data_IF_788185528088
#
_entry.id   IF_788185528088
#
_cell.length_a   1.000
_cell.length_b   1.000
_cell.length_c   1.000
_cell.angle_alpha   90.00
_cell.angle_beta   90.00
_cell.angle_gamma   90.00
#
_symmetry.space_group_name_H-M   'P 1'
#
loop_
_entity.id
_entity.type
_entity.pdbx_description
1 polymer ?
#
# COMPACT_ATOMS: atom_id res chain seq x y z
N UNK A 1 -8.10 -8.45 13.63
CA UNK A 1 -8.31 -7.29 13.43
C UNK A 1 -8.72 -6.93 11.80
N UNK A 2 -8.91 -5.83 11.42
CA UNK A 2 -9.69 -5.28 10.05
C UNK A 2 -8.50 -4.71 9.76
N UNK A 3 -9.01 -4.83 8.01
CA UNK A 3 -7.93 -3.69 7.06
C UNK A 3 -8.78 -3.63 6.09
N UNK A 4 -8.25 -2.53 5.26
CA UNK A 4 -8.79 -1.90 3.82
C UNK A 4 -8.14 -2.22 3.13
N UNK A 5 -7.44 -2.91 1.73
CA UNK A 5 -7.22 -2.76 0.71
C UNK A 5 -7.51 -1.59 -0.70
N UNK A 6 -6.59 -0.93 -0.89
CA UNK A 6 -6.89 -0.44 -2.35
C UNK A 6 -6.92 -0.94 -3.38
N UNK A 7 -7.67 -1.34 -4.43
CA UNK A 7 -7.42 -2.17 -5.57
C UNK A 7 -8.18 -1.93 -6.59
N UNK A 8 -8.94 -0.66 -6.35
CA UNK A 8 -9.60 -0.05 -7.92
C UNK A 8 -8.73 0.67 -8.89
N UNK A 9 -7.17 0.86 -8.50
CA UNK A 9 -6.74 1.79 -9.84
C UNK A 9 -6.12 0.37 -10.97
N UNK A 10 -6.31 1.57 -11.98
CA UNK A 10 -6.79 1.20 -13.95
C UNK A 10 -5.29 1.10 -14.16
N UNK A 11 -4.01 0.97 -12.91
CA UNK A 11 -2.64 -0.02 -13.02
C UNK A 11 -2.38 0.93 -14.38
N UNK A 12 -2.65 2.28 -15.01
CA UNK A 12 -1.87 2.41 -16.30
C UNK A 12 -0.17 2.26 -16.67
N UNK A 13 0.61 2.80 -15.96
CA UNK A 13 1.69 2.31 -15.46
C UNK A 13 2.66 1.44 -16.01
N UNK A 14 1.65 0.11 -15.75
CA UNK A 14 1.95 -1.04 -16.35
C UNK A 14 1.02 -1.99 -17.11
N UNK A 15 1.17 -1.05 -17.74
CA UNK A 15 0.53 -1.60 -18.95
C UNK A 15 1.56 -2.14 -20.10
N UNK A 16 1.21 -3.22 -20.82
CA UNK A 16 0.30 -3.70 -21.66
C UNK A 16 -0.70 -4.78 -20.40
N UNK A 17 0.18 -4.93 -19.98
CA UNK A 17 -0.34 -5.98 -18.36
C UNK A 17 -1.60 -5.71 -17.55
N UNK A 18 -1.68 -4.59 -17.71
CA UNK A 18 -3.09 -4.11 -16.87
C UNK A 18 -3.61 -4.04 -17.74
N UNK A 19 -4.10 -4.40 -18.97
CA UNK A 19 -5.03 -4.43 -19.59
C UNK A 19 -6.31 -5.57 -19.89
N UNK A 20 -5.92 -6.65 -19.41
CA UNK A 20 -6.80 -7.64 -19.34
C UNK A 20 -6.62 -8.19 -17.66
N UNK A 21 -5.52 -7.91 -16.73
CA UNK A 21 -5.66 -8.24 -15.44
C UNK A 21 -5.19 -6.96 -14.55
N UNK A 22 -6.27 -7.00 -13.56
CA UNK A 22 -6.03 -5.55 -12.47
C UNK A 22 -5.09 -5.88 -11.65
N UNK A 23 -4.25 -4.95 -11.73
CA UNK A 23 -2.89 -4.85 -10.98
C UNK A 23 -2.52 -5.80 -9.66
N UNK A 24 -3.75 -5.63 -8.67
CA UNK A 24 -3.57 -7.01 -7.42
C UNK A 24 -3.29 -8.03 -7.54
N UNK A 25 -3.96 -8.43 -9.03
CA UNK A 25 -3.98 -10.09 -9.76
C UNK A 25 -2.99 -10.13 -10.34
N UNK A 26 -1.94 -9.62 -10.75
CA UNK A 26 -0.18 -9.61 -11.54
C UNK A 26 -0.15 -10.85 -10.53
N UNK A 27 0.56 -11.87 -11.45
CA UNK A 27 1.08 -13.31 -10.76
C UNK A 27 2.71 -12.84 -10.49
N UNK A 28 3.12 -13.04 -9.77
CA UNK A 28 4.39 -13.05 -9.42
C UNK A 28 4.95 -15.21 -8.79
N UNK A 29 6.03 -14.93 -9.39
CA UNK A 29 6.63 -16.28 -9.09
C UNK A 29 6.30 -17.21 -9.78
N UNK A 30 5.41 -16.81 -11.16
CA UNK A 30 4.89 -17.67 -11.59
C UNK A 30 3.19 -18.67 -11.13
N UNK A 31 3.26 -18.46 -9.80
CA UNK A 31 2.14 -19.24 -9.29
C UNK A 31 1.28 -18.33 -8.28
N UNK A 32 1.72 -17.57 -7.88
CA UNK A 32 0.71 -16.54 -6.84
C UNK A 32 0.63 -14.91 -7.69
N UNK A 33 -0.66 -14.39 -6.99
CA UNK A 33 -1.24 -13.45 -7.17
C UNK A 33 -0.78 -12.09 -6.05
N UNK A 34 -0.55 -11.17 -6.34
CA UNK A 34 -0.05 -9.76 -5.16
C UNK A 34 -0.90 -9.95 -4.25
N UNK A 35 -2.15 -10.07 -4.58
CA UNK A 35 -3.14 -10.01 -3.71
C UNK A 35 -3.54 -11.06 -2.73
N UNK A 36 -2.86 -12.50 -3.28
CA UNK A 36 -3.08 -13.36 -2.56
C UNK A 36 -2.05 -13.61 -1.47
N UNK A 37 -0.81 -13.08 -1.97
CA UNK A 37 0.35 -13.43 -1.11
C UNK A 37 -0.09 -11.86 0.45
N UNK A 38 -0.62 -10.98 -0.11
CA UNK A 38 -1.27 -9.90 0.75
C UNK A 38 -2.48 -10.49 1.98
N UNK A 39 -3.14 -11.09 1.23
CA UNK A 39 -4.09 -11.77 2.44
C UNK A 39 -3.94 -12.86 2.91
N UNK A 40 -2.97 -13.67 2.82
CA UNK A 40 -2.17 -14.42 3.75
C UNK A 40 -1.54 -13.77 4.64
N UNK A 41 -0.46 -12.84 4.28
CA UNK A 41 0.15 -12.02 5.49
C UNK A 41 -1.18 -11.40 6.37
N UNK A 42 -1.86 -10.97 6.13
CA UNK A 42 -3.15 -10.16 6.73
C UNK A 42 -3.71 -11.48 7.59
N UNK A 43 -3.70 -12.58 7.59
CA UNK A 43 -4.46 -13.98 8.08
C UNK A 43 -3.35 -14.21 8.66
N UNK A 44 -2.41 -14.29 8.98
CA UNK A 44 -0.91 -14.64 9.36
C UNK A 44 -0.78 -13.43 10.58
N UNK A 45 -0.83 -12.57 10.18
CA UNK A 45 -0.56 -11.19 11.53
C UNK A 45 -1.97 -10.78 12.15
N UNK A 46 -2.84 -12.32 11.94
CA UNK A 46 -4.63 -12.21 13.13
C UNK A 46 -5.52 -11.07 12.29
N UNK A 47 -5.58 -10.53 11.32
CA UNK A 47 -6.64 -10.02 10.56
C UNK A 47 -7.58 -10.91 10.26
N UNK A 48 -8.57 -10.80 10.41
CA UNK A 48 -10.25 -11.76 10.55
C UNK A 48 -11.02 -11.28 9.70
N UNK A 49 -10.76 -9.62 8.93
CA UNK A 49 -12.05 -9.22 8.36
C UNK A 49 -11.29 -8.37 7.55
N UNK A 50 -11.16 -8.08 5.92
CA UNK A 50 -10.67 -7.03 5.05
C UNK A 50 -11.72 -6.46 4.15
N UNK A 51 -11.58 -5.24 3.54
CA UNK A 51 -12.75 -4.57 2.63
C UNK A 51 -11.54 -4.49 1.32
N UNK A 52 -12.02 -5.04 0.69
CA UNK A 52 -12.09 -4.56 -0.86
C UNK A 52 -12.58 -3.56 -1.47
N UNK A 53 -11.17 -2.18 -1.82
CA UNK A 53 -12.09 -1.29 -2.34
C UNK A 53 -11.49 -1.21 -4.07
N UNK A 54 -12.26 -1.45 -4.42
CA UNK A 54 -12.65 -2.44 -6.41
C UNK A 54 -13.38 -1.11 -7.26
N UNK A 55 -13.10 -1.19 -8.63
CA UNK A 55 -13.14 -0.68 -9.36
C UNK A 55 -12.61 -0.56 -10.70
N UNK A 56 -12.09 -0.32 -11.56
CA UNK A 56 -11.82 -1.06 -12.42
C UNK A 56 -11.41 -2.37 -12.39
N UNK A 57 -11.57 -3.37 -13.36
CA UNK A 57 -11.84 -5.22 -13.33
C UNK A 57 -12.06 -5.72 -12.11
N UNK A 58 -12.51 -4.87 -10.87
CA UNK A 58 -13.06 -5.30 -10.17
C UNK A 58 -13.84 -6.37 -9.75
N UNK A 59 -14.77 -7.12 -10.56
CA UNK A 59 -15.46 -8.44 -10.77
C UNK A 59 -14.50 -9.52 -10.92
N UNK A 60 -13.49 -9.09 -11.50
CA UNK A 60 -12.51 -10.21 -11.74
C UNK A 60 -11.62 -10.70 -10.06
N UNK A 61 -11.22 -9.08 -9.09
CA UNK A 61 -10.96 -9.06 -7.95
C UNK A 61 -11.87 -9.90 -7.30
N UNK A 62 -13.39 -10.00 -7.28
CA UNK A 62 -14.39 -10.40 -6.50
C UNK A 62 -14.28 -11.78 -6.92
N UNK A 63 -14.54 -12.06 -7.87
CA UNK A 63 -14.38 -13.76 -8.69
C UNK A 63 -13.19 -14.47 -8.07
N UNK A 64 -11.97 -13.77 -7.72
CA UNK A 64 -11.06 -14.26 -7.34
C UNK A 64 -10.75 -14.57 -6.05
N UNK A 65 -10.97 -13.59 -5.19
CA UNK A 65 -11.13 -13.25 -3.51
C UNK A 65 -12.46 -14.12 -3.04
N UNK A 66 -13.33 -13.96 -3.67
CA UNK A 66 -14.41 -14.80 -3.10
C UNK A 66 -15.16 -13.69 -1.64
N UNK A 67 -15.50 -14.22 -0.55
CA UNK A 67 -15.78 -14.18 0.47
C UNK A 67 -14.72 -14.28 1.45
N UNK A 68 -13.75 -14.45 1.15
CA UNK A 68 -12.44 -14.78 1.76
C UNK A 68 -11.70 -16.00 3.10
N UNK A 69 -12.77 -16.99 2.90
CA UNK A 69 -12.80 -18.36 3.14
C UNK A 69 -11.58 -18.94 3.15
N UNK A 70 -10.93 -19.24 2.02
CA UNK A 70 -9.97 -19.90 1.51
C UNK A 70 -8.36 -19.42 2.46
N UNK A 71 -8.31 -17.86 2.76
CA UNK A 71 -7.71 -17.66 4.14
C UNK A 71 -7.97 -17.90 5.34
N UNK A 72 -9.65 -17.71 5.84
CA UNK A 72 -9.97 -17.77 6.85
C UNK A 72 -10.40 -16.24 7.11
N UNK A 73 -10.37 -15.60 6.58
CA UNK A 73 -10.57 -14.10 6.50
C UNK A 73 -12.24 -13.94 6.34
N UNK A 74 -13.13 -12.74 6.60
CA UNK A 74 -14.24 -12.19 6.22
C UNK A 74 -13.97 -11.11 5.37
N UNK A 75 -14.70 -11.25 3.68
CA UNK A 75 -14.18 -10.39 2.93
C UNK A 75 -15.16 -9.46 2.38
N UNK A 76 -15.87 -8.44 2.41
CA UNK A 76 -15.99 -7.13 1.93
C UNK A 76 -16.03 -6.47 1.06
N UNK A 77 -16.70 -6.08 0.59
CA UNK A 77 -16.59 -5.18 -1.00
C UNK A 77 -16.78 -3.47 -1.26
N UNK A 78 -16.46 -3.10 -1.09
CA UNK A 78 -16.90 -1.72 -1.89
C UNK A 78 -16.29 -0.95 -3.23
N UNK A 79 -17.43 -1.04 -4.25
CA UNK A 79 -17.38 -1.11 -5.87
C UNK A 79 -17.61 0.66 -5.84
N UNK A 80 -16.36 1.69 -6.32
CA UNK A 80 -16.87 2.68 -6.84
C UNK A 80 -17.41 3.00 -8.08
N UNK A 81 -18.23 3.94 -7.93
CA UNK A 81 -19.29 4.04 -9.65
C UNK A 81 -18.07 4.59 -10.31
N UNK A 82 -16.98 5.80 -9.47
CA UNK A 82 -16.36 6.82 -10.24
C UNK A 82 -14.71 6.70 -9.27
N UNK A 83 -13.74 6.77 -10.16
CA UNK A 83 -12.72 6.72 -9.11
C UNK A 83 -12.64 8.06 -8.14
N UNK A 84 -12.89 7.66 -6.93
CA UNK A 84 -12.25 8.64 -5.34
C UNK A 84 -11.13 8.94 -5.00
N UNK A 85 -10.14 8.86 -6.07
CA UNK A 85 -8.42 8.70 -5.21
C UNK A 85 -8.31 7.56 -4.80
N UNK A 86 -7.52 7.79 -3.49
CA UNK A 86 -6.71 6.62 -2.56
C UNK A 86 -7.83 6.63 -1.22
N UNK A 87 -8.16 7.62 -0.57
CA UNK A 87 -8.90 7.77 0.63
C UNK A 87 -10.29 7.75 0.56
N UNK A 88 -10.71 8.37 -0.71
CA UNK A 88 -12.10 8.71 -0.89
C UNK A 88 -12.75 7.73 -0.60
N UNK A 89 -12.69 6.05 -0.92
CA UNK A 89 -13.46 4.59 -0.83
C UNK A 89 -13.93 4.46 0.66
N UNK A 90 -13.06 5.28 1.85
CA UNK A 90 -13.12 5.36 3.02
C UNK A 90 -14.16 5.96 3.87
N UNK A 91 -14.72 6.96 3.09
CA UNK A 91 -15.58 7.85 3.62
C UNK A 91 -16.97 7.33 3.72
N UNK A 92 -16.91 6.40 2.91
CA UNK A 92 -18.77 5.76 2.76
C UNK A 92 -18.33 4.51 3.80
N UNK A 93 -17.40 4.60 4.06
CA UNK A 93 -17.59 2.72 5.04
C UNK A 93 -16.90 3.56 6.45
N UNK A 94 -16.80 4.65 6.88
CA UNK A 94 -16.89 5.00 8.38
C UNK A 94 -17.37 4.91 9.69
N UNK A 95 -18.60 4.63 9.32
CA UNK A 95 -19.50 3.80 10.29
C UNK A 95 -19.44 2.34 10.66
N UNK A 96 -18.83 1.45 9.39
CA UNK A 96 -18.78 0.38 9.86
C UNK A 96 -17.51 -0.24 10.08
N UNK A 97 -16.38 0.72 9.80
CA UNK A 97 -14.84 0.70 10.06
C UNK A 97 -14.74 0.58 11.83
N UNK A 98 -13.68 -0.65 12.14
CA UNK A 98 -13.67 -0.37 13.47
C UNK A 98 -12.78 1.21 14.43
N UNK A 99 -12.35 1.69 15.34
CA UNK A 99 -11.78 2.81 15.63
C UNK A 99 -10.17 2.79 15.13
N UNK A 100 -9.49 1.42 14.86
CA UNK A 100 -8.13 1.36 14.42
C UNK A 100 -8.32 0.23 13.38
N UNK A 101 -7.83 0.84 12.32
CA UNK A 101 -7.68 -0.19 10.98
C UNK A 101 -6.67 -0.14 10.18
N UNK A 102 -6.15 -0.96 9.81
CA UNK A 102 -5.19 -0.72 8.61
C UNK A 102 -5.63 -0.57 7.07
N UNK A 103 -5.20 0.31 6.60
CA UNK A 103 -5.42 1.05 4.95
C UNK A 103 -3.96 0.65 4.42
N UNK A 104 -4.14 0.01 2.89
CA UNK A 104 -3.39 0.00 2.12
C UNK A 104 -3.62 -0.70 0.80
N UNK A 105 -2.51 -0.04 -0.29
CA UNK A 105 -2.25 -0.24 -1.31
C UNK A 105 -2.77 -2.07 -1.89
N UNK A 106 -2.89 -2.36 -2.87
CA UNK A 106 -3.60 -3.86 -3.43
C UNK A 106 -2.50 -4.36 -3.92
N UNK A 107 -1.03 -3.25 -4.09
CA UNK A 107 0.10 -3.68 -5.37
C UNK A 107 1.55 -3.79 -4.58
N UNK A 108 1.51 -3.92 -3.28
CA UNK A 108 2.80 -3.90 -2.65
C UNK A 108 3.19 -5.55 -1.83
N UNK A 109 4.56 -5.35 -2.39
CA UNK A 109 5.21 -6.73 -1.66
C UNK A 109 6.13 -6.27 -0.79
N UNK A 110 5.84 -6.54 0.78
CA UNK A 110 6.80 -6.44 1.95
C UNK A 110 6.70 -7.62 2.86
N UNK A 111 7.56 -7.50 3.89
CA UNK A 111 7.69 -8.49 4.96
C UNK A 111 7.48 -7.44 6.63
N UNK A 112 6.62 -6.27 6.09
CA UNK A 112 6.02 -5.60 7.22
C UNK A 112 5.42 -6.21 8.07
N UNK A 113 5.40 -6.03 9.08
CA UNK A 113 4.35 -6.69 10.37
C UNK A 113 3.07 -5.99 10.17
N UNK A 114 2.10 -6.08 9.57
CA UNK A 114 0.64 -5.36 9.52
C UNK A 114 0.22 -5.45 11.21
N UNK A 115 0.39 -6.63 11.86
CA UNK A 115 -0.32 -6.06 13.12
C UNK A 115 0.53 -5.23 14.27
N UNK A 116 1.99 -5.34 14.57
CA UNK A 116 2.59 -4.61 14.77
C UNK A 116 2.47 -3.17 14.36
N UNK A 117 2.91 -3.04 13.38
CA UNK A 117 2.29 -1.15 12.34
C UNK A 117 1.14 -0.62 13.44
N UNK A 118 -0.26 -1.76 13.48
CA UNK A 118 -1.70 -1.49 13.76
C UNK A 118 -1.50 -1.06 15.00
N UNK A 119 -0.76 -1.96 16.07
CA UNK A 119 -0.51 -1.87 17.42
C UNK A 119 0.24 -0.71 18.00
N UNK A 120 1.12 -0.09 17.23
CA UNK A 120 1.35 1.11 17.22
C UNK A 120 1.15 2.39 16.73
N UNK A 121 0.21 1.89 15.81
CA UNK A 121 -0.70 3.16 15.77
C UNK A 121 -1.68 3.25 16.65
N UNK A 122 -2.40 1.94 17.60
CA UNK A 122 -3.36 2.25 18.12
C UNK A 122 -2.33 2.72 19.43
N UNK A 123 -1.48 3.10 20.00
CA UNK A 123 -0.58 3.63 21.14
C UNK A 123 -0.29 5.02 20.81
N UNK A 124 -0.51 5.22 19.31
CA UNK A 124 0.01 6.48 18.90
C UNK A 124 -1.36 7.69 19.07
N UNK A 125 -1.09 9.16 19.53
CA UNK A 125 -1.92 10.03 19.71
C UNK A 125 -2.44 10.48 18.33
N UNK A 126 -1.77 10.43 16.88
CA UNK A 126 -2.51 10.86 15.74
C UNK A 126 -2.82 10.06 15.46
N UNK A 127 -4.36 10.39 14.30
CA UNK A 127 -5.42 10.06 13.99
C UNK A 127 -4.65 8.77 12.43
N UNK A 128 -3.45 9.23 12.43
CA UNK A 128 -2.88 8.07 10.58
C UNK A 128 -1.43 7.62 11.61
N UNK A 129 -1.03 6.87 11.08
CA UNK A 129 0.27 6.44 11.19
C UNK A 129 1.01 5.67 9.87
N UNK A 130 1.68 6.66 9.15
CA UNK A 130 2.40 6.19 7.91
C UNK A 130 3.80 5.42 7.72
N UNK A 131 3.25 4.09 7.81
CA UNK A 131 5.21 3.11 7.35
C UNK A 131 5.42 3.94 6.15
N UNK A 132 6.79 4.29 6.52
CA UNK A 132 7.41 4.94 6.03
C UNK A 132 8.99 3.82 5.57
N UNK A 133 9.62 3.76 4.38
CA UNK A 133 11.01 3.50 4.04
C UNK A 133 11.70 4.44 3.59
N UNK A 134 12.98 4.05 3.92
CA UNK A 134 14.31 4.97 3.43
C UNK A 134 14.75 4.48 1.56
N UNK A 135 14.85 5.20 0.91
CA UNK A 135 15.04 5.11 -0.13
C UNK A 135 16.01 6.26 -1.14
N UNK A 136 17.25 5.43 -1.59
CA UNK A 136 18.67 6.46 -2.22
C UNK A 136 18.19 6.19 -3.53
N UNK A 137 18.39 7.36 -4.16
CA UNK A 137 18.52 7.93 -5.05
C UNK A 137 19.80 8.72 -5.66
N UNK A 138 20.19 7.82 -6.71
CA UNK A 138 21.47 7.99 -7.25
C UNK A 138 21.46 9.40 -8.22
N UNK A 139 22.29 10.03 -8.33
CA UNK A 139 21.98 10.73 -9.51
C UNK A 139 23.80 10.62 -10.41
N UNK A 140 23.15 9.93 -11.43
CA UNK A 140 23.98 9.74 -12.79
C UNK A 140 25.21 10.52 -13.10
N UNK A 141 25.19 11.87 -12.51
CA UNK A 141 25.48 13.07 -13.11
C UNK A 141 25.98 13.76 -12.65
N UNK A 142 26.67 14.88 -12.52
CA UNK A 142 27.51 16.11 -11.35
C UNK A 142 26.42 16.82 -11.46
N UNK A 143 26.10 17.04 -9.81
CA UNK A 143 24.88 18.30 -9.76
C UNK A 143 25.25 19.78 -9.26
N UNK A 144 25.01 20.43 -10.30
CA UNK A 144 25.69 21.87 -10.46
C UNK A 144 24.62 23.09 -9.23
N UNK A 145 25.00 23.64 -8.41
CA UNK A 145 24.36 25.03 -7.72
C UNK A 145 24.84 26.10 -8.47
N UNK A 146 23.75 26.70 -9.13
CA UNK A 146 24.15 28.69 -9.91
C UNK A 146 23.09 29.13 -9.90
N UNK A 147 23.94 30.56 -9.29
CA UNK A 147 23.31 31.67 -8.83
C UNK A 147 23.91 32.34 -9.60
N UNK A 148 22.96 33.41 -10.50
CA UNK A 148 23.55 34.26 -11.65
C UNK A 148 24.08 34.33 -12.39
N UNK A 149 23.85 32.73 -12.96
CA UNK A 149 25.05 32.26 -14.20
C UNK A 149 26.52 31.96 -13.97
N UNK A 150 26.59 31.76 -12.43
CA UNK A 150 27.97 31.10 -12.13
C UNK A 150 27.71 30.25 -11.57
N UNK A 151 28.41 29.15 -11.66
CA UNK A 151 28.79 28.01 -10.86
C UNK A 151 29.24 27.90 -9.83
N UNK A 152 28.23 27.36 -8.37
CA UNK A 152 28.73 28.16 -6.75
C UNK A 152 29.26 26.52 -5.75
N UNK A 153 28.80 25.88 -6.20
CA UNK A 153 28.49 24.93 -6.27
C UNK A 153 28.64 23.08 -6.94
N UNK A 154 29.34 22.45 -6.80
CA UNK A 154 29.52 21.08 -7.57
C UNK A 154 29.53 19.85 -6.90
N UNK A 155 28.63 19.13 -7.12
CA UNK A 155 28.58 17.88 -6.73
C UNK A 155 28.36 16.43 -7.33
N UNK A 156 29.72 15.63 -7.19
CA UNK A 156 29.85 14.63 -8.63
C UNK A 156 29.32 13.29 -7.77
N UNK A 157 28.23 12.76 -8.45
CA UNK A 157 27.49 11.50 -8.07
C UNK A 157 26.43 11.68 -6.92
N UNK A 158 25.72 12.04 -6.23
CA UNK A 158 25.44 12.90 -5.11
C UNK A 158 24.41 11.51 -5.19
N UNK A 159 24.47 10.93 -3.71
CA UNK A 159 23.07 10.11 -3.58
C UNK A 159 22.47 11.28 -2.38
N UNK A 160 20.52 10.97 -3.04
CA UNK A 160 19.97 11.89 -2.41
C UNK A 160 18.68 10.95 -1.17
N UNK A 161 19.12 10.63 -0.20
CA UNK A 161 18.32 10.20 0.77
C UNK A 161 16.47 10.56 1.28
N UNK A 162 16.00 9.91 1.09
CA UNK A 162 14.27 10.38 1.28
C UNK A 162 13.68 9.32 2.40
N UNK A 163 12.97 9.99 3.10
CA UNK A 163 11.87 8.83 3.16
C UNK A 163 10.17 8.92 2.66
N UNK A 164 10.17 7.82 2.31
CA UNK A 164 9.04 8.00 1.98
C UNK A 164 7.38 7.12 1.92
N UNK A 165 6.65 7.20 2.23
CA UNK A 165 5.22 6.33 2.55
C UNK A 165 5.40 5.00 1.25
N UNK A 166 5.57 3.76 2.25
CA UNK A 166 4.88 2.67 1.75
C UNK A 166 4.08 2.35 0.90
N UNK A 167 2.75 3.46 1.24
CA UNK A 167 1.49 2.60 0.85
C UNK A 167 1.08 1.71 1.48
N UNK A 168 1.44 1.84 3.37
CA UNK A 168 0.54 0.76 4.00
C UNK A 168 0.69 2.20 5.44
N UNK A 169 -0.74 1.97 6.11
CA UNK A 169 -1.29 2.80 7.50
C UNK A 169 -1.82 2.16 8.40
N UNK A 170 -1.63 2.61 9.53
CA UNK A 170 -2.77 2.39 10.49
C UNK A 170 -3.54 3.79 10.76
N UNK A 171 -4.77 3.73 10.82
CA UNK A 171 -5.58 4.88 10.43
C UNK A 171 -6.60 4.64 11.43
N UNK A 172 -7.04 5.99 12.06
CA UNK A 172 -8.35 5.63 13.34
C UNK A 172 -9.58 6.40 12.18
N UNK A 173 -10.38 5.48 12.73
CA UNK A 173 -11.79 6.39 12.11
C UNK A 173 -12.43 7.68 12.15
N UNK A 174 -11.89 8.40 13.56
CA UNK A 174 -12.17 9.71 13.98
C UNK A 174 -11.50 10.40 12.64
N UNK A 175 -10.34 9.83 12.34
CA UNK A 175 -9.96 11.08 10.96
C UNK A 175 -10.57 11.10 9.78
N UNK A 176 -11.57 10.46 9.56
CA UNK A 176 -12.40 10.21 8.50
C UNK A 176 -13.73 11.25 8.95
N UNK A 177 -13.94 11.54 9.93
CA UNK A 177 -15.20 12.43 10.40
C UNK A 177 -15.23 13.22 9.77
N UNK A 178 -14.44 14.16 9.68
CA UNK A 178 -14.71 15.68 8.63
C UNK A 178 -14.97 15.61 7.32
N UNK A 179 -14.61 14.11 6.47
CA UNK A 179 -14.81 14.16 5.54
C UNK A 179 -16.11 13.47 4.98
N UNK A 180 -17.12 14.05 4.32
CA UNK A 180 -18.33 13.68 3.32
C UNK A 180 -18.11 11.98 2.61
N UNK A 181 -19.28 11.33 2.52
CA UNK A 181 -19.08 10.53 1.64
C UNK A 181 -18.80 10.57 -0.04
N UNK A 182 -17.90 10.08 -1.00
CA UNK A 182 -18.01 10.43 -2.69
C UNK A 182 -17.20 11.61 -2.51
N UNK A 183 -16.90 12.03 -1.79
CA UNK A 183 -15.34 13.18 -2.13
C UNK A 183 -13.92 12.22 -2.47
N UNK A 184 -14.11 13.13 -4.03
CA UNK A 184 -12.43 12.09 -4.19
C UNK A 184 -11.48 13.13 -3.43
N UNK A 185 -10.36 11.89 -3.06
CA UNK A 185 -9.84 13.05 -2.06
C UNK A 185 -8.33 11.32 -1.54
N UNK A 186 -7.25 12.42 -1.86
CA UNK A 186 -6.09 11.47 -2.60
C UNK A 186 -5.76 11.09 -0.47
N UNK A 187 -4.49 10.53 -0.86
CA UNK A 187 -3.73 10.65 0.64
C UNK A 187 -2.88 11.72 1.01
N UNK A 188 -2.24 11.76 -0.16
CA UNK A 188 -1.60 13.11 0.02
C UNK A 188 -2.42 14.81 0.46
N UNK A 189 -3.81 14.83 -0.10
CA UNK A 189 -4.56 15.56 0.58
C UNK A 189 -5.02 15.42 2.05
N UNK A 190 -5.25 14.04 2.45
CA UNK A 190 -5.29 13.85 3.66
C UNK A 190 -4.37 13.84 4.84
N UNK A 191 -3.12 13.74 4.43
CA UNK A 191 -1.43 14.11 5.17
C UNK A 191 -1.33 15.87 5.16
N UNK A 192 -1.93 16.53 4.37
CA UNK A 192 -1.75 18.00 3.69
C UNK A 192 -2.82 18.76 5.02
N UNK A 193 -4.15 18.36 4.99
CA UNK A 193 -4.88 19.04 5.54
C UNK A 193 -5.01 18.25 7.25
N UNK A 194 -4.43 17.39 7.96
CA UNK A 194 -3.92 16.73 8.81
C UNK A 194 -2.65 17.96 9.46
N UNK A 195 -1.58 17.88 8.99
CA UNK A 195 -0.71 19.21 9.07
C UNK A 195 -1.19 20.16 9.12
N UNK A 196 -2.21 20.69 8.44
CA UNK A 196 -2.50 22.08 8.53
C UNK A 196 -3.36 22.79 9.54
N UNK A 197 -4.26 21.22 10.41
CA UNK A 197 -5.07 21.12 11.52
C UNK A 197 -4.05 20.92 12.75
N UNK A 198 -2.89 20.97 12.18
CA UNK A 198 -1.89 20.32 13.36
C UNK A 198 -1.90 18.84 14.57
N UNK A 199 -2.85 18.18 13.59
CA UNK A 199 -3.36 16.66 13.82
C UNK A 199 -2.21 15.87 12.92
N UNK A 200 -0.34 16.02 13.64
CA UNK A 200 0.53 15.72 12.42
C UNK A 200 0.39 14.22 12.62
N UNK A 201 1.04 13.43 11.53
CA UNK A 201 0.78 11.70 11.35
C UNK A 201 1.58 11.10 12.16
N UNK A 202 1.82 10.15 12.39
CA UNK A 202 3.16 9.14 13.08
C UNK A 202 3.39 8.67 12.04
N UNK A 203 5.07 8.41 12.41
CA UNK A 203 5.53 7.41 11.01
C UNK A 203 5.89 6.24 12.37
N UNK A 204 5.95 4.69 11.17
CA UNK A 204 6.53 3.81 11.10
C UNK A 204 7.63 3.62 10.57
N UNK A 205 9.21 3.94 11.32
CA UNK A 205 10.05 3.39 10.33
C UNK A 205 10.15 1.76 10.13
N UNK A 206 10.39 1.65 8.82
CA UNK A 206 10.60 0.43 8.71
C UNK A 206 12.11 0.20 7.99
N UNK A 207 12.33 -0.90 7.92
CA UNK A 207 14.06 -1.33 7.47
C UNK A 207 14.18 -3.11 6.61
N UNK A 208 13.27 -3.28 6.67
CA UNK A 208 12.41 -4.75 5.81
C UNK A 208 12.33 -4.43 4.13
N UNK A 209 12.59 -5.90 3.44
CA UNK A 209 11.69 -5.68 1.89
C UNK A 209 10.42 -4.55 1.99
N UNK A 210 10.50 -4.34 0.80
CA UNK A 210 9.43 -3.49 0.47
C UNK A 210 9.59 -2.80 -1.45
N UNK A 211 8.57 -3.32 -2.03
CA UNK A 211 8.36 -2.75 -3.03
C UNK A 211 6.79 -2.61 -3.83
N UNK A 212 6.46 -1.29 -4.20
CA UNK A 212 5.54 -0.82 -4.88
C UNK A 212 5.17 -1.44 -6.15
N UNK A 213 4.45 -2.42 -7.02
CA UNK A 213 4.93 -2.85 -8.47
C UNK A 213 4.06 -1.93 -8.91
N UNK A 214 4.95 -0.60 -9.21
CA UNK A 214 3.88 0.17 -10.39
C UNK A 214 4.09 0.63 -11.69
N UNK A 215 5.33 -0.22 -12.25
CA UNK A 215 6.04 0.02 -13.18
C UNK A 215 6.13 -1.38 -13.90
N UNK A 216 6.57 -1.88 -15.08
CA UNK A 216 7.20 -3.02 -15.53
C UNK A 216 8.32 -3.35 -15.19
N UNK A 217 9.46 -2.35 -14.96
CA UNK A 217 11.00 -2.55 -13.47
C UNK A 217 11.00 -3.11 -12.34
N UNK A 218 9.32 -2.17 -12.02
CA UNK A 218 9.40 -2.85 -10.68
C UNK A 218 8.78 -4.71 -10.62
N UNK A 219 7.66 -4.51 -11.43
CA UNK A 219 7.54 -5.96 -12.03
C UNK A 219 8.82 -7.19 -12.01
N UNK A 220 9.13 -7.08 -12.99
CA UNK A 220 10.60 -7.54 -13.61
C UNK A 220 11.44 -7.52 -11.97
N UNK A 221 11.87 -6.74 -11.24
CA UNK A 221 12.49 -7.07 -9.76
C UNK A 221 11.58 -7.79 -8.87
N UNK A 222 10.07 -7.97 -8.87
CA UNK A 222 9.89 -8.46 -7.83
C UNK A 222 9.70 -9.69 -8.30
N UNK A 223 9.48 -11.06 -9.61
CA UNK A 223 9.94 -11.84 -10.02
C UNK A 223 11.36 -12.28 -9.87
N UNK A 224 11.90 -11.00 -10.62
CA UNK A 224 13.78 -11.47 -10.53
C UNK A 224 14.09 -12.03 -8.71
N UNK A 225 13.25 -11.13 -7.99
CA UNK A 225 13.90 -11.19 -6.51
C UNK A 225 12.72 -12.16 -5.77
N UNK A 226 11.77 -12.98 -6.55
CA UNK A 226 10.52 -13.73 -5.99
C UNK A 226 11.48 -15.18 -5.02
N UNK A 227 12.09 -15.78 -5.84
CA UNK A 227 12.61 -17.27 -4.63
C UNK A 227 13.40 -16.51 -3.87
N UNK A 228 14.36 -15.29 -3.54
CA UNK A 228 14.73 -15.22 -2.38
C UNK A 228 13.74 -14.07 -1.54
N UNK A 229 12.87 -13.45 -1.64
CA UNK A 229 11.84 -13.05 -0.44
C UNK A 229 10.64 -13.96 -0.88
N UNK A 230 10.20 -15.05 -1.25
CA UNK A 230 9.39 -15.82 -0.73
C UNK A 230 9.24 -16.51 0.57
N UNK A 231 10.37 -17.23 1.35
CA UNK A 231 10.87 -17.16 2.63
C UNK A 231 9.94 -15.81 3.77
N UNK A 232 10.04 -14.44 3.70
CA UNK A 232 9.79 -13.62 4.30
C UNK A 232 8.24 -12.96 3.60
N UNK A 233 8.15 -13.00 2.77
CA UNK A 233 5.92 -12.92 2.05
C UNK A 233 5.46 -13.83 2.36
N UNK A 234 5.77 -15.12 1.83
CA UNK A 234 4.87 -16.36 2.46
C UNK A 234 5.05 -17.32 3.87
N UNK A 235 4.34 -17.16 4.76
CA UNK A 235 4.74 -17.87 5.39
C UNK A 235 4.59 -19.14 5.30
N UNK A 236 5.31 -20.37 4.55
CA UNK A 236 5.26 -21.76 4.49
C UNK A 236 4.29 -22.32 5.28
N UNK A 237 2.65 -22.69 4.62
CA UNK A 237 2.14 -23.95 5.25
C UNK A 237 2.75 -24.60 5.41
N UNK A 238 3.24 -25.37 6.56
CA UNK A 238 3.59 -26.63 7.44
C UNK A 238 2.55 -27.90 6.28
N UNK A 239 3.27 -28.13 5.36
CA UNK A 239 1.97 -29.28 4.49
C UNK A 239 2.21 -29.42 3.12
N UNK A 240 3.00 -28.31 2.05
CA UNK A 240 3.09 -28.37 0.78
C UNK A 240 4.14 -28.85 -0.03
N UNK A 241 4.08 -30.14 -0.85
CA UNK A 241 5.29 -30.58 -1.34
C UNK A 241 5.73 -29.69 -2.76
N UNK A 242 7.19 -29.75 -2.81
CA UNK A 242 7.72 -28.84 -3.79
C UNK A 242 6.62 -29.53 -5.28
#
# INVERSE_FOLDING_TARGET
MHAVILAGGKGVRLRPYTTTLPKPLMPIGDKHAILEIVLEQLAGCGFTSVTLAINHLGPLIRAFVGDGDRWGLHVDYIEEDRPLSTVGPLFGLKESLPEHFLVMNGDILTDLDYADLLHQHALSAGGLTVAIAERTHKVEFGVLDVEASRIVGFREKPELHYQVSMGVYGMSRRTLAPYPPGLSFGFDQLVLDLLARGDNPATYPFKGFWLDIGRPEDYDEANRSFERIRPLILRERLGEPV
#
